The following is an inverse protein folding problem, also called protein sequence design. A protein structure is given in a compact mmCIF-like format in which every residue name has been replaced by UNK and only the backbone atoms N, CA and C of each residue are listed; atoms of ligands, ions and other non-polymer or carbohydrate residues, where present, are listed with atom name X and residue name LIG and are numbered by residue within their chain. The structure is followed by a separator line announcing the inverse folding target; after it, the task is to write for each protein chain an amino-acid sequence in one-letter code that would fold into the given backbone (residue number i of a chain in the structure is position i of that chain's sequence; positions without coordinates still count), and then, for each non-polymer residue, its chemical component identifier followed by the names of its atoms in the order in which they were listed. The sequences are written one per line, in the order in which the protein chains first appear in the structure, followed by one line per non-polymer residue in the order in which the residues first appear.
data_IF_941662884070
#
_entry.id   IF_941662884070
#
_cell.length_a   1.000
_cell.length_b   1.000
_cell.length_c   1.000
_cell.angle_alpha   90.00
_cell.angle_beta   90.00
_cell.angle_gamma   90.00
#
_symmetry.space_group_name_H-M   'P 1'
#
loop_
_entity.id
_entity.type
_entity.pdbx_description
1 polymer ?
#
# COMPACT_ATOMS: atom_id res chain seq x y z
N UNK A 1 26.59 3.65 17.56
CA UNK A 1 25.47 4.24 16.59
C UNK A 1 24.15 3.20 15.98
N UNK A 2 23.62 3.55 15.91
CA UNK A 2 21.63 3.23 15.93
C UNK A 2 22.00 2.74 14.16
N UNK A 3 21.20 1.26 14.75
CA UNK A 3 21.61 0.44 13.03
C UNK A 3 20.46 1.06 12.07
N UNK A 4 20.50 0.89 10.74
CA UNK A 4 19.88 1.57 9.86
C UNK A 4 18.23 1.14 9.79
N UNK A 5 17.46 1.72 9.22
CA UNK A 5 15.94 2.06 9.57
C UNK A 5 15.69 0.92 7.87
N UNK A 6 15.17 0.19 7.97
CA UNK A 6 14.83 -0.41 6.38
C UNK A 6 13.03 0.03 6.47
N UNK A 7 12.52 0.44 5.20
CA UNK A 7 11.25 0.18 4.86
C UNK A 7 10.43 -0.05 4.06
N UNK A 8 9.39 -0.74 3.86
CA UNK A 8 9.13 -1.62 2.63
C UNK A 8 7.63 -0.74 2.30
N UNK A 9 7.38 0.15 0.72
CA UNK A 9 6.25 0.10 -0.08
C UNK A 9 6.08 -0.33 -0.73
N UNK A 10 4.47 -0.17 -0.75
CA UNK A 10 4.09 -1.57 -1.80
C UNK A 10 2.78 -0.75 -2.79
N UNK A 11 2.36 0.84 -2.15
CA UNK A 11 1.73 1.64 -2.63
C UNK A 11 2.43 3.03 -2.94
N UNK A 12 1.40 3.93 -2.26
CA UNK A 12 2.25 5.42 -3.00
C UNK A 12 3.37 5.38 -2.30
N UNK A 13 4.06 5.42 -1.32
CA UNK A 13 5.43 5.10 -0.74
C UNK A 13 6.31 4.62 -1.97
N UNK A 14 6.17 3.81 -2.86
CA UNK A 14 7.10 3.60 -4.39
C UNK A 14 7.33 5.16 -4.97
N UNK A 15 6.50 5.75 -5.31
CA UNK A 15 6.45 7.02 -5.85
C UNK A 15 6.27 8.00 -5.35
N UNK A 16 6.35 8.00 -4.08
CA UNK A 16 6.12 9.26 -2.95
C UNK A 16 6.58 9.03 -1.53
N UNK A 17 7.46 8.37 -1.52
CA UNK A 17 8.50 7.90 0.11
C UNK A 17 7.75 9.35 1.17
N UNK A 18 8.19 10.33 0.34
CA UNK A 18 8.07 11.84 1.35
C UNK A 18 9.16 11.53 2.76
N UNK A 19 10.36 11.44 2.62
CA UNK A 19 11.88 11.32 3.33
C UNK A 19 12.79 10.51 2.56
N UNK A 20 13.66 10.80 3.45
CA UNK A 20 15.17 11.12 2.46
C UNK A 20 15.60 9.32 2.82
N UNK A 21 16.53 8.64 1.89
CA UNK A 21 16.81 7.35 2.23
C UNK A 21 18.40 7.29 1.57
N UNK A 22 19.06 6.59 2.15
CA UNK A 22 20.84 6.64 1.30
C UNK A 22 20.66 5.56 0.33
N UNK A 23 19.46 4.61 0.50
CA UNK A 23 19.13 3.70 -1.00
C UNK A 23 17.67 3.20 -1.23
N UNK A 24 17.79 3.06 -2.12
CA UNK A 24 16.36 1.92 -2.64
C UNK A 24 16.62 0.90 -3.42
N UNK A 25 15.55 -0.12 -3.66
CA UNK A 25 15.46 -1.29 -4.30
C UNK A 25 14.50 -1.94 -4.65
N UNK A 26 14.61 -2.69 -5.71
CA UNK A 26 13.22 -3.53 -5.76
C UNK A 26 12.94 -4.52 -4.91
N UNK A 27 11.97 -4.90 -4.08
CA UNK A 27 11.83 -5.85 -2.98
C UNK A 27 10.39 -7.23 -2.72
N UNK A 28 10.98 -7.90 -2.41
CA UNK A 28 9.42 -9.10 -2.48
C UNK A 28 9.21 -8.86 -1.19
N UNK A 29 7.84 -9.19 0.02
CA UNK A 29 7.46 -9.49 0.95
C UNK A 29 6.95 -10.55 0.23
N UNK A 30 6.87 -11.51 1.40
CA UNK A 30 6.58 -13.07 1.72
C UNK A 30 5.21 -13.41 2.76
N UNK A 31 4.25 -14.01 2.22
CA UNK A 31 3.27 -13.64 3.08
C UNK A 31 2.16 -12.63 3.12
N UNK A 32 2.09 -11.71 2.35
CA UNK A 32 1.54 -10.83 2.38
C UNK A 32 1.21 -10.41 0.99
N UNK A 33 0.28 -10.07 -0.06
CA UNK A 33 -0.28 -9.54 -1.01
C UNK A 33 -0.88 -8.37 -1.42
N UNK A 34 -0.60 -7.28 -2.45
CA UNK A 34 -1.70 -6.08 -2.56
C UNK A 34 -2.84 -6.57 -3.33
N UNK A 35 -4.17 -5.49 -2.55
CA UNK A 35 -5.42 -5.97 -2.84
C UNK A 35 -6.34 -4.76 -2.13
N UNK A 36 -7.06 -4.60 -3.16
CA UNK A 36 -8.12 -3.57 -2.66
C UNK A 36 -8.81 -4.00 -1.85
N UNK A 37 -8.70 -3.81 -0.33
CA UNK A 37 -9.57 -4.84 0.53
C UNK A 37 -9.42 -3.52 2.06
N UNK A 38 -9.11 -2.75 1.72
CA UNK A 38 -9.75 -1.44 2.60
C UNK A 38 -10.66 -0.49 2.09
N UNK A 39 -11.91 -0.58 2.99
CA UNK A 39 -12.64 0.82 2.52
C UNK A 39 -12.14 2.18 3.21
N UNK A 40 -12.09 2.77 2.09
CA UNK A 40 -11.79 4.15 2.03
C UNK A 40 -13.04 4.85 2.73
N UNK A 41 -13.16 5.65 3.99
CA UNK A 41 -14.00 6.68 4.37
C UNK A 41 -13.81 8.21 4.25
N UNK A 42 -12.52 8.46 4.24
CA UNK A 42 -12.29 9.66 3.79
C UNK A 42 -11.85 10.03 2.64
N UNK A 43 -10.53 9.48 2.16
CA UNK A 43 -10.12 9.75 0.97
C UNK A 43 -10.20 9.55 -0.26
N UNK A 44 -10.90 8.49 -0.24
CA UNK A 44 -11.78 7.79 -1.64
C UNK A 44 -13.16 7.25 -1.92
N UNK A 45 -14.30 7.59 -0.16
CA UNK A 45 -15.04 7.76 -0.04
C UNK A 45 -15.43 8.53 1.16
N UNK A 46 -16.93 8.01 1.77
CA UNK A 46 -17.22 8.20 3.36
C UNK A 46 -17.52 7.58 3.88
N UNK A 47 -17.92 7.21 4.98
CA UNK A 47 -18.75 6.46 5.85
C UNK A 47 -19.82 5.46 5.19
N UNK A 48 -20.97 6.44 5.02
CA UNK A 48 -22.19 6.05 4.18
C UNK A 48 -21.79 5.29 3.04
N UNK A 49 -21.06 6.06 1.91
CA UNK A 49 -20.14 5.33 0.56
C UNK A 49 -18.91 5.68 0.50
N UNK A 50 -18.49 4.06 1.57
CA UNK A 50 -16.94 4.47 1.10
C UNK A 50 -16.44 4.37 -0.82
N UNK A 51 -15.00 4.46 -0.42
CA UNK A 51 -14.15 3.96 -1.96
C UNK A 51 -13.83 2.86 -1.32
N UNK A 52 -12.48 2.34 -2.12
CA UNK A 52 -11.84 0.86 -1.96
C UNK A 52 -10.57 0.98 -2.07
N UNK A 53 -9.55 0.80 -1.32
CA UNK A 53 -8.00 1.94 -1.66
C UNK A 53 -7.10 0.02 -1.85
N UNK A 54 -6.22 0.42 -1.46
CA UNK A 54 -4.88 -0.94 -1.63
C UNK A 54 -4.51 -1.39 -0.23
N UNK A 55 -3.86 -2.85 0.45
CA UNK A 55 -3.88 -2.80 1.80
C UNK A 55 -3.09 -3.76 1.26
N UNK A 56 -1.92 -4.69 2.18
CA UNK A 56 -1.35 -5.26 2.22
C UNK A 56 -1.98 -6.63 3.18
N UNK A 57 -2.67 -7.60 2.17
CA UNK A 57 -3.48 -8.67 2.87
C UNK A 57 -2.96 -9.75 3.43
N UNK A 58 -3.35 -10.53 4.12
CA UNK A 58 -2.43 -11.87 4.55
C UNK A 58 -2.24 -13.19 3.35
N UNK A 59 -1.34 -13.65 2.97
CA UNK A 59 -0.98 -14.58 2.03
C UNK A 59 -0.45 -14.40 0.35
N UNK A 60 0.15 -15.11 -0.19
CA UNK A 60 0.76 -14.65 -0.74
C UNK A 60 2.09 -13.90 -1.43
N UNK A 61 2.78 -13.21 -2.23
CA UNK A 61 3.59 -12.48 -1.75
C UNK A 61 3.52 -10.77 -2.31
N UNK A 62 4.27 -10.03 -2.39
CA UNK A 62 3.87 -8.40 -2.55
C UNK A 62 5.55 -7.81 -3.01
N UNK A 63 5.30 -7.60 -4.65
CA UNK A 63 6.91 -6.82 -5.14
C UNK A 63 6.30 -5.15 -4.89
N UNK A 64 7.29 -4.61 -4.18
CA UNK A 64 7.71 -3.31 -3.84
C UNK A 64 9.01 -2.58 -3.92
N UNK A 65 9.16 -1.94 -3.23
CA UNK A 65 10.16 -1.21 -3.14
C UNK A 65 11.07 -0.73 -1.49
N UNK A 66 12.32 -1.34 -1.09
CA UNK A 66 13.09 -1.31 -0.15
C UNK A 66 13.41 0.07 -0.09
N UNK A 67 13.70 0.75 1.05
CA UNK A 67 14.26 2.22 1.19
C UNK A 67 15.09 1.65 2.51
N UNK A 68 16.74 1.88 2.35
CA UNK A 68 17.22 2.03 3.67
C UNK A 68 17.76 3.66 3.71
N UNK A 69 16.91 3.82 5.41
CA UNK A 69 17.07 5.65 6.00
C UNK A 69 18.35 5.30 7.06
N UNK A 70 19.09 6.18 7.29
CA UNK A 70 20.26 6.13 8.08
C UNK A 70 19.66 6.19 9.65
N UNK A 71 20.50 5.31 10.22
CA UNK A 71 20.13 5.14 11.76
C UNK A 71 19.99 6.49 12.63
N UNK A 72 20.11 7.61 12.29
CA UNK A 72 19.92 9.12 12.66
C UNK A 72 18.75 9.35 12.35
N UNK A 73 17.79 8.89 11.40
CA UNK A 73 16.57 10.05 10.93
C UNK A 73 15.02 9.30 11.29
N UNK A 74 15.94 7.60 11.48
CA UNK A 74 15.25 6.46 11.66
C UNK A 74 13.67 7.01 12.32
N UNK A 75 13.70 7.52 13.20
CA UNK A 75 12.83 7.87 13.97
C UNK A 75 11.78 8.77 13.88
N UNK A 76 12.47 9.92 12.96
CA UNK A 76 11.86 10.74 12.33
C UNK A 76 10.69 10.32 11.14
N UNK A 77 11.89 9.68 10.23
CA UNK A 77 10.64 8.96 9.76
C UNK A 77 9.77 7.61 9.22
N UNK A 78 9.55 7.00 11.05
CA UNK A 78 9.10 6.38 11.63
C UNK A 78 7.45 7.19 11.80
N UNK A 79 8.27 8.06 12.75
CA UNK A 79 7.05 9.74 13.02
C UNK A 79 5.90 10.07 12.14
N UNK A 80 6.73 10.29 10.58
CA UNK A 80 6.27 10.55 9.79
C UNK A 80 5.60 9.65 9.00
N UNK A 81 5.52 8.11 8.69
CA UNK A 81 5.07 6.78 8.42
C UNK A 81 3.86 6.60 9.03
N UNK A 82 3.93 6.67 10.90
CA UNK A 82 3.04 6.43 11.29
C UNK A 82 1.84 7.68 11.21
N UNK A 83 2.19 8.62 11.41
CA UNK A 83 0.92 9.68 10.97
C UNK A 83 0.47 9.86 9.35
N UNK A 84 1.12 9.34 8.68
CA UNK A 84 0.16 9.08 6.81
C UNK A 84 -0.27 7.87 7.02
N UNK A 85 0.29 7.03 7.59
CA UNK A 85 -0.49 5.83 7.24
C UNK A 85 -1.64 5.46 8.32
N UNK A 86 -1.68 5.48 9.38
CA UNK A 86 -2.75 5.56 11.04
C UNK A 86 -3.51 6.12 10.81
N UNK A 87 -4.01 7.37 10.18
CA UNK A 87 -5.16 8.69 10.26
C UNK A 87 -6.33 8.21 10.68
N UNK A 88 -6.47 6.46 10.10
CA UNK A 88 -7.60 5.44 10.76
C UNK A 88 -7.70 4.77 11.72
N UNK A 89 -6.39 4.42 11.85
CA UNK A 89 -5.38 3.21 12.09
C UNK A 89 -5.88 1.70 11.58
N UNK A 90 -6.66 1.74 9.93
CA UNK A 90 -6.85 0.35 9.43
C UNK A 90 -5.72 0.02 8.69
N UNK A 91 -4.61 0.44 9.05
CA UNK A 91 -3.11 -0.53 8.65
C UNK A 91 -2.26 -0.24 10.01
N UNK A 92 -1.91 -1.27 10.31
CA UNK A 92 -1.18 -1.82 11.73
C UNK A 92 0.62 -2.20 10.79
N UNK A 93 1.77 -1.13 11.78
CA UNK A 93 3.07 -1.48 11.39
C UNK A 93 3.15 -2.92 11.71
N UNK A 94 4.41 -3.22 11.09
CA UNK A 94 5.23 -4.91 11.25
C UNK A 94 6.34 -4.26 11.28
N UNK A 95 7.63 -5.33 11.35
CA UNK A 95 8.58 -5.56 10.98
C UNK A 95 8.81 -6.79 10.25
N UNK A 96 9.01 -6.87 8.78
CA UNK A 96 8.57 -8.56 8.56
C UNK A 96 10.05 -8.55 7.46
N UNK A 97 10.98 -9.74 7.19
CA UNK A 97 11.78 -10.31 6.41
C UNK A 97 11.47 -9.73 4.79
N UNK A 98 12.09 -9.00 3.98
CA UNK A 98 11.68 -8.79 2.65
C UNK A 98 12.77 -9.29 1.75
N UNK A 99 12.89 -9.97 0.75
CA UNK A 99 14.11 -10.36 -0.35
C UNK A 99 14.04 -9.10 -1.62
N UNK A 100 15.77 -8.92 -1.30
CA UNK A 100 16.00 -7.80 -2.58
C UNK A 100 17.38 -9.05 -3.06
N UNK A 101 17.51 -7.99 -4.22
CA UNK A 101 18.66 -9.04 -5.28
C UNK A 101 20.34 -9.04 -4.22
N UNK A 102 20.48 -8.32 -3.29
CA UNK A 102 21.49 -8.32 -2.48
C UNK A 102 21.07 -9.03 -1.04
N UNK A 103 20.30 -9.76 -1.12
CA UNK A 103 19.99 -10.56 0.16
C UNK A 103 18.62 -10.33 1.07
N UNK A 104 18.50 -10.79 2.47
CA UNK A 104 17.20 -10.91 3.13
C UNK A 104 17.87 -9.23 3.90
N UNK A 105 16.46 -8.79 4.22
CA UNK A 105 16.91 -7.53 5.19
C UNK A 105 15.24 -7.49 6.13
N UNK A 106 15.29 -6.94 7.54
CA UNK A 106 14.13 -6.44 7.93
C UNK A 106 13.60 -5.59 7.94
N UNK A 107 12.54 -5.42 7.40
CA UNK A 107 11.93 -3.49 6.94
C UNK A 107 10.34 -3.66 7.99
N UNK A 108 10.01 -2.41 7.80
CA UNK A 108 8.69 -2.25 8.80
C UNK A 108 7.90 -1.80 7.55
N UNK A 109 6.95 -2.36 7.41
CA UNK A 109 6.00 -1.84 6.48
C UNK A 109 4.38 -1.62 7.14
N UNK A 110 3.43 -1.05 6.61
CA UNK A 110 1.97 -1.37 7.06
C UNK A 110 1.64 -2.35 6.60
N UNK A 111 0.95 -3.18 7.13
CA UNK A 111 -0.62 -4.10 6.89
C UNK A 111 -1.88 -3.72 7.50
N UNK A 112 -3.11 -4.29 6.11
CA UNK A 112 -4.16 -4.01 6.63
C UNK A 112 -5.00 -4.83 7.78
N UNK A 113 -5.27 -4.42 8.93
CA UNK A 113 -5.79 -4.79 10.14
C UNK A 113 -6.65 -5.76 9.89
N UNK A 114 -6.97 -6.81 9.78
CA UNK A 114 -8.19 -7.54 9.60
C UNK A 114 -9.38 -7.74 10.35
N UNK A 115 -9.25 -6.88 11.81
CA UNK A 115 -9.81 -6.94 12.56
C UNK A 115 -11.05 -5.44 12.61
N UNK A 116 -10.23 -4.78 12.19
CA UNK A 116 -11.10 -3.20 11.91
C UNK A 116 -12.17 -2.88 10.70
N UNK A 117 -13.05 -2.62 11.10
CA UNK A 117 -14.57 -2.18 10.45
C UNK A 117 -14.65 -1.78 9.20
N UNK A 118 -12.94 -0.85 8.73
CA UNK A 118 -12.54 -0.82 7.76
C UNK A 118 -11.88 -2.01 6.71
N UNK A 119 -11.77 -3.10 6.76
CA UNK A 119 -11.25 -4.27 6.37
C UNK A 119 -12.36 -4.86 5.80
N UNK A 120 -12.24 -4.37 4.46
CA UNK A 120 -13.00 -4.95 3.05
C UNK A 120 -12.96 -6.26 2.86
N UNK A 121 -12.02 -7.13 2.96
CA UNK A 121 -11.67 -8.81 3.08
C UNK A 121 -11.55 -8.43 1.36
N UNK A 122 -11.67 -9.98 1.20
CA UNK A 122 -11.50 -10.48 -0.51
C UNK A 122 -12.99 -10.44 -0.82
N UNK A 123 -13.40 -8.66 -1.49
CA UNK A 123 -14.44 -8.94 -2.65
C UNK A 123 -14.18 -9.91 -3.50
N UNK A 124 -15.18 -9.73 -4.46
CA UNK A 124 -15.51 -10.46 -5.52
C UNK A 124 -15.09 -8.70 -6.71
N UNK A 125 -14.49 -9.19 -7.96
CA UNK A 125 -13.93 -8.05 -8.49
C UNK A 125 -14.63 -7.01 -9.43
N UNK A 126 -15.63 -7.45 -9.52
CA UNK A 126 -17.43 -6.68 -9.85
C UNK A 126 -18.01 -5.85 -8.82
N UNK A 127 -17.94 -6.44 -7.79
CA UNK A 127 -18.43 -5.80 -6.59
C UNK A 127 -16.97 -4.09 -6.20
N UNK A 128 -15.52 -5.15 -6.20
CA UNK A 128 -14.70 -3.91 -5.87
C UNK A 128 -14.79 -2.93 -7.23
N UNK A 129 -15.05 -3.11 -8.67
CA UNK A 129 -15.00 -2.49 -9.49
C UNK A 129 -16.64 -1.04 -9.60
N UNK A 130 -17.23 -2.21 -8.75
CA UNK A 130 -18.79 -0.75 -8.50
C UNK A 130 -18.38 0.09 -7.04
N UNK A 131 -17.46 -0.51 -6.56
CA UNK A 131 -17.49 0.45 -5.16
C UNK A 131 -16.27 1.82 -5.52
N UNK A 132 -15.85 1.59 -6.52
CA UNK A 132 -14.66 2.20 -7.26
C UNK A 132 -15.10 3.30 -8.14
N UNK A 133 -15.98 2.97 -8.72
CA UNK A 133 -16.85 3.69 -10.04
C UNK A 133 -17.30 4.92 -9.04
N UNK A 134 -18.44 4.45 -7.87
CA UNK A 134 -18.51 5.74 -7.08
C UNK A 134 -18.47 5.93 -6.16
N UNK A 135 -16.98 5.67 -5.63
CA UNK A 135 -16.20 6.32 -4.44
C UNK A 135 -16.51 8.11 -4.88
N UNK A 136 -16.21 8.50 -4.27
CA UNK A 136 -15.78 10.03 -3.98
C UNK A 136 -15.40 10.49 -2.90
N UNK A 137 -13.99 10.91 -2.54
CA UNK A 137 -13.73 11.22 -1.16
C UNK A 137 -13.00 12.38 -1.44
N UNK A 138 -12.36 13.00 0.12
CA UNK A 138 -11.71 14.48 0.35
C UNK A 138 -10.30 14.24 -0.84
N UNK A 139 -9.87 13.56 -0.97
CA UNK A 139 -8.63 13.43 -2.16
C UNK A 139 -9.23 13.11 -3.49
N UNK A 140 -10.32 13.25 -3.84
CA UNK A 140 -10.78 13.25 -5.03
C UNK A 140 -11.63 11.72 -5.16
N UNK A 141 -11.91 11.34 -6.64
CA UNK A 141 -12.91 10.15 -6.91
C UNK A 141 -11.79 8.66 -6.80
N UNK A 142 -12.29 7.77 -6.91
CA UNK A 142 -11.90 6.31 -6.68
C UNK A 142 -11.10 5.86 -7.96
N UNK A 143 -12.22 6.23 -8.92
CA UNK A 143 -10.92 5.72 -10.44
C UNK A 143 -9.77 6.69 -10.38
N UNK A 144 -9.95 7.74 -10.09
CA UNK A 144 -8.48 7.98 -10.40
C UNK A 144 -7.49 7.82 -9.80
N UNK A 145 -7.49 7.31 -8.56
CA UNK A 145 -7.08 6.76 -7.83
C UNK A 145 -6.01 4.97 -8.18
N UNK A 146 -7.37 4.25 -8.37
CA UNK A 146 -7.37 2.74 -9.30
C UNK A 146 -6.34 3.42 -10.74
N UNK A 147 -6.66 3.93 -11.77
CA UNK A 147 -5.72 4.10 -12.65
C UNK A 147 -4.59 4.79 -12.15
N UNK A 148 -4.39 5.92 -11.62
CA UNK A 148 -2.85 6.13 -11.00
C UNK A 148 -2.11 5.15 -10.12
N UNK A 149 -3.07 4.32 -9.67
CA UNK A 149 -2.05 3.26 -9.05
C UNK A 149 -1.43 2.03 -9.83
N UNK A 150 -2.36 1.73 -11.36
CA UNK A 150 -1.86 0.78 -11.99
C UNK A 150 -0.68 1.19 -12.74
N UNK A 151 -1.04 2.60 -13.21
CA UNK A 151 -0.11 3.39 -14.20
C UNK A 151 1.26 2.96 -13.28
N UNK A 152 1.28 3.92 -12.21
CA UNK A 152 2.15 3.80 -11.27
C UNK A 152 3.44 2.43 -11.15
N UNK A 153 2.09 0.97 -11.01
CA UNK A 153 2.75 -0.23 -11.28
C UNK A 153 3.08 -0.51 -12.96
N UNK A 154 3.17 0.02 -13.72
CA UNK A 154 3.10 -0.43 -14.90
C UNK A 154 4.83 0.41 -15.17
N UNK A 155 5.08 1.50 -14.78
CA UNK A 155 6.20 1.80 -14.87
C UNK A 155 7.14 1.56 -14.28
N UNK A 156 6.79 1.20 -12.82
CA UNK A 156 7.85 0.31 -12.02
C UNK A 156 7.71 -1.54 -12.79
N UNK A 157 7.36 -1.57 -13.92
CA UNK A 157 7.34 -3.39 -14.29
C UNK A 157 6.73 -4.25 -13.95
N UNK A 158 5.50 -3.97 -12.75
CA UNK A 158 5.21 -4.79 -11.66
C UNK A 158 3.65 -4.94 -12.10
N UNK A 159 3.79 -5.88 -12.66
CA UNK A 159 2.34 -6.85 -13.41
C UNK A 159 1.61 -7.12 -12.21
N UNK A 160 0.68 -6.57 -11.55
CA UNK A 160 -0.29 -6.72 -10.57
C UNK A 160 -1.82 -7.70 -10.74
N UNK A 161 -2.00 -8.82 -11.17
CA UNK A 161 -3.10 -9.15 -12.26
C UNK A 161 -4.30 -8.86 -11.44
N UNK A 162 -4.94 -8.93 -10.28
CA UNK A 162 -6.14 -8.74 -9.44
C UNK A 162 -6.40 -7.09 -9.75
N UNK A 163 -5.45 -6.16 -9.35
CA UNK A 163 -5.68 -5.04 -9.64
C UNK A 163 -5.56 -4.54 -11.47
N UNK A 164 -5.06 -5.31 -12.45
CA UNK A 164 -5.49 -4.88 -13.67
C UNK A 164 -7.08 -5.51 -14.01
N UNK A 165 -7.21 -6.42 -13.51
CA UNK A 165 -8.66 -7.22 -13.49
C UNK A 165 -9.55 -6.32 -13.26
N UNK A 166 -9.72 -5.47 -12.18
CA UNK A 166 -10.31 -4.43 -11.47
C UNK A 166 -10.38 -3.30 -12.43
N UNK A 167 -9.23 -2.77 -12.86
CA UNK A 167 -8.81 -1.59 -13.69
C UNK A 167 -9.94 -1.61 -15.28
N UNK A 168 -9.43 -2.77 -15.57
CA UNK A 168 -10.36 -3.71 -17.02
C UNK A 168 -11.87 -3.46 -16.51
N UNK A 169 -12.32 -3.78 -15.39
CA UNK A 169 -13.67 -3.93 -15.49
C UNK A 169 -14.33 -2.52 -14.90
N UNK A 170 -13.45 -1.33 -14.97
CA UNK A 170 -13.90 -0.12 -14.42
C UNK A 170 -13.84 0.48 -15.56
N UNK A 171 -12.78 0.45 -16.91
CA UNK A 171 -12.60 1.24 -18.21
C UNK A 171 -12.93 0.90 -19.11
N UNK A 172 -12.72 -0.56 -19.05
CA UNK A 172 -13.23 -1.30 -19.94
C UNK A 172 -14.28 -1.21 -20.98
#
# INVERSE_FOLDING_TARGET
MTDDLWVFGYGSLMWRPGFDYLESRPARLFGYHRAFCVYSWYHRGSEDAPGLVVGLDQGGSCIGQAYRIAGTDAKDVIAYLDAREMVTAVYRPIISPIRTAQGKVLARTYIADRSHPQYAGKLPFEDQAEIIRFGVGHSGINTDYLASTVDHLDELGITDGPLHSVHELVFG
#
